data_IF_551390642092
#
_entry.id   IF_551390642092
#
_cell.length_a   1.000
_cell.length_b   1.000
_cell.length_c   1.000
_cell.angle_alpha   90.00
_cell.angle_beta   90.00
_cell.angle_gamma   90.00
#
_symmetry.space_group_name_H-M   'P 1'
#
loop_
_entity.id
_entity.type
_entity.pdbx_description
1 polymer ?
#
# COMPACT_ATOMS: atom_id res chain seq x y z
N UNK A 1 3.20 -20.07 9.05
CA UNK A 1 3.15 -19.28 9.77
C UNK A 1 2.29 -17.84 9.40
N UNK A 2 1.02 -17.51 10.44
CA UNK A 2 -0.07 -16.81 10.08
C UNK A 2 0.50 -14.78 10.23
N UNK A 3 0.66 -14.53 9.22
CA UNK A 3 0.92 -13.26 9.28
C UNK A 3 -0.02 -12.44 9.20
N UNK A 4 -0.69 -11.71 9.95
CA UNK A 4 -1.81 -11.19 9.83
C UNK A 4 -1.29 -9.88 9.46
N UNK A 5 -2.19 -9.18 8.59
CA UNK A 5 -1.84 -7.66 8.22
C UNK A 5 -1.74 -6.69 8.58
N UNK A 6 -0.27 -5.95 8.78
CA UNK A 6 0.06 -5.34 9.16
C UNK A 6 -1.11 -4.04 9.16
N UNK A 7 -2.00 -3.42 9.40
CA UNK A 7 -2.84 -2.10 9.19
C UNK A 7 -1.79 -1.00 9.35
N UNK A 8 -1.08 -0.84 8.59
CA UNK A 8 -0.93 1.05 8.69
C UNK A 8 -1.27 1.83 9.15
N UNK A 9 -1.11 2.90 10.59
CA UNK A 9 -1.79 3.49 11.06
C UNK A 9 -2.48 4.37 10.37
N UNK A 10 -3.85 4.55 10.89
CA UNK A 10 -4.41 5.24 10.70
C UNK A 10 -3.97 6.60 9.92
N UNK A 11 -3.80 7.27 8.62
CA UNK A 11 -3.60 8.25 7.92
C UNK A 11 -4.47 9.43 8.38
N UNK A 12 -4.43 9.93 9.62
CA UNK A 12 -5.29 10.90 9.49
C UNK A 12 -5.68 11.43 8.60
N UNK A 13 -7.28 11.41 8.42
CA UNK A 13 -7.65 12.21 6.94
C UNK A 13 -7.85 13.88 7.02
N UNK A 14 -6.29 14.39 7.02
CA UNK A 14 -5.66 15.53 7.61
C UNK A 14 -6.12 16.28 6.05
N UNK A 15 -6.78 17.37 5.87
CA UNK A 15 -7.08 18.08 4.32
C UNK A 15 -5.81 19.08 3.91
N UNK A 16 -5.39 19.45 3.00
CA UNK A 16 -4.69 20.19 2.17
C UNK A 16 -4.34 21.27 3.10
N UNK A 17 -3.23 21.94 3.80
CA UNK A 17 -3.33 23.19 4.39
C UNK A 17 -4.24 24.49 3.51
N UNK A 18 -3.69 24.29 2.25
CA UNK A 18 -4.19 25.56 1.45
C UNK A 18 -6.20 25.30 1.83
N UNK A 19 -6.85 23.83 1.50
CA UNK A 19 -8.24 23.42 2.11
C UNK A 19 -8.53 24.32 3.16
N UNK A 20 -7.66 23.91 4.64
CA UNK A 20 -8.40 24.20 5.29
C UNK A 20 -8.10 25.85 5.61
N UNK A 21 -6.95 26.57 4.87
CA UNK A 21 -6.81 28.46 4.84
C UNK A 21 -8.30 28.75 4.19
N UNK A 22 -8.27 27.79 3.03
CA UNK A 22 -9.85 28.16 2.30
C UNK A 22 -11.14 28.26 3.16
N UNK A 23 -10.84 27.32 3.92
CA UNK A 23 -12.00 27.16 5.22
C UNK A 23 -12.28 28.36 5.65
N UNK A 24 -11.19 28.67 6.31
CA UNK A 24 -11.26 29.90 7.18
C UNK A 24 -11.56 31.38 6.51
N UNK A 25 -10.83 31.20 5.35
CA UNK A 25 -11.55 32.56 4.59
C UNK A 25 -12.97 32.54 4.02
N UNK A 26 -13.48 31.05 4.07
CA UNK A 26 -14.87 31.49 3.46
C UNK A 26 -15.78 31.58 4.63
N UNK A 27 -14.85 30.93 6.02
CA UNK A 27 -15.65 31.11 7.26
C UNK A 27 -15.79 33.30 7.84
N UNK A 28 -15.29 33.74 7.21
CA UNK A 28 -14.75 34.94 7.22
C UNK A 28 -15.56 36.12 6.22
N UNK A 29 -16.34 35.40 5.49
CA UNK A 29 -17.13 35.97 4.32
C UNK A 29 -18.81 36.44 5.46
N UNK A 30 -19.27 36.94 4.78
CA UNK A 30 -20.57 37.59 4.93
C UNK A 30 -21.86 36.33 4.68
N UNK A 31 -22.47 36.16 5.81
CA UNK A 31 -23.37 34.90 5.77
C UNK A 31 -23.98 34.98 3.81
N UNK A 32 -24.04 35.95 3.59
CA UNK A 32 -24.96 35.66 2.09
C UNK A 32 -24.27 34.95 1.05
N UNK A 33 -23.41 35.39 0.75
CA UNK A 33 -22.17 34.52 0.18
C UNK A 33 -21.48 33.37 0.56
N UNK A 34 -21.28 33.34 2.13
CA UNK A 34 -20.86 31.93 2.43
C UNK A 34 -22.38 30.99 2.16
N UNK A 35 -23.59 31.38 2.58
CA UNK A 35 -24.56 30.07 1.81
C UNK A 35 -24.45 29.60 0.61
N UNK A 36 -24.02 30.47 -0.49
CA UNK A 36 -23.63 30.35 -1.99
C UNK A 36 -22.72 29.53 -2.23
N UNK A 37 -21.49 29.61 -1.58
CA UNK A 37 -19.91 28.92 -1.67
C UNK A 37 -20.23 27.62 -0.73
N UNK A 38 -20.45 27.93 0.37
CA UNK A 38 -20.47 26.30 1.00
C UNK A 38 -20.11 25.33 0.96
N UNK A 39 -21.76 25.10 0.19
CA UNK A 39 -22.41 23.69 -0.41
C UNK A 39 -21.13 22.94 -1.02
N UNK A 40 -20.69 24.18 -2.47
CA UNK A 40 -19.78 23.77 -3.49
C UNK A 40 -17.97 23.08 -2.99
N UNK A 41 -17.48 24.08 -1.66
CA UNK A 41 -16.61 23.75 -1.32
C UNK A 41 -16.96 22.47 -0.23
N UNK A 42 -17.82 22.40 0.27
CA UNK A 42 -18.35 20.91 1.11
C UNK A 42 -18.43 19.83 0.35
N UNK A 43 -18.50 20.11 -0.91
CA UNK A 43 -18.38 18.93 -2.08
C UNK A 43 -16.98 18.71 -2.48
N UNK A 44 -16.13 19.44 -2.33
CA UNK A 44 -14.73 19.60 -3.05
C UNK A 44 -13.98 18.72 -1.76
N UNK A 45 -14.22 19.17 -0.56
CA UNK A 45 -13.88 18.86 0.65
C UNK A 45 -13.57 17.27 0.64
N UNK A 46 -15.03 17.19 0.63
CA UNK A 46 -15.58 15.38 0.89
C UNK A 46 -14.44 14.40 -0.37
N UNK A 47 -14.37 15.43 -1.89
CA UNK A 47 -14.26 14.85 -2.74
C UNK A 47 -12.59 14.58 -3.06
N UNK A 48 -12.21 15.77 -1.95
CA UNK A 48 -10.82 15.41 -1.71
C UNK A 48 -10.22 14.32 -0.71
N UNK A 49 -10.85 14.41 0.17
CA UNK A 49 -10.69 13.01 1.16
C UNK A 49 -10.82 11.66 0.69
N UNK A 50 -11.92 11.34 -0.05
CA UNK A 50 -12.36 10.25 -0.87
C UNK A 50 -11.15 10.22 -1.52
N UNK A 51 -10.45 11.10 -2.33
CA UNK A 51 -9.47 10.58 -3.21
C UNK A 51 -8.39 10.47 -2.55
N UNK A 52 -7.87 10.60 -1.46
CA UNK A 52 -6.85 10.62 -0.92
C UNK A 52 -7.09 9.17 -0.04
N UNK A 53 -8.52 8.60 0.71
CA UNK A 53 -8.25 7.39 0.50
C UNK A 53 -8.42 6.16 -0.21
N UNK A 54 -8.87 6.83 -1.22
CA UNK A 54 -8.55 5.96 -2.76
C UNK A 54 -7.49 5.57 -2.76
N UNK A 55 -6.47 6.48 -3.03
CA UNK A 55 -4.70 6.63 -3.01
C UNK A 55 -3.93 5.51 -1.74
N UNK A 56 -4.53 5.98 -0.50
CA UNK A 56 -3.86 5.18 0.57
C UNK A 56 -4.26 3.64 0.14
N UNK A 57 -5.00 3.43 0.05
CA UNK A 57 -5.92 1.64 0.10
C UNK A 57 -4.85 1.43 -1.19
N UNK A 58 -4.92 2.39 -2.12
CA UNK A 58 -3.95 1.75 -3.68
C UNK A 58 -2.50 1.66 -3.25
N UNK A 59 -1.80 2.59 -2.34
CA UNK A 59 -0.71 2.30 -1.70
C UNK A 59 0.14 1.33 -0.95
N UNK A 60 -1.39 1.10 -0.28
CA UNK A 60 -1.44 -0.18 0.75
C UNK A 60 -1.43 -1.46 -0.04
N UNK A 61 -2.05 -1.97 -1.21
CA UNK A 61 -2.47 -2.83 -1.92
C UNK A 61 -0.69 -2.91 -2.65
N UNK A 62 -0.31 -1.99 -3.16
CA UNK A 62 1.05 -1.97 -3.92
C UNK A 62 2.28 -2.56 -3.36
N UNK A 63 2.47 -1.80 -1.30
CA UNK A 63 3.02 -2.04 -0.59
C UNK A 63 2.66 -3.47 -0.44
N UNK A 64 1.76 -4.34 -0.06
CA UNK A 64 1.54 -5.20 0.07
C UNK A 64 1.91 -6.73 -1.27
N UNK A 65 1.64 -6.30 -2.33
CA UNK A 65 1.55 -7.17 -3.76
C UNK A 65 3.24 -6.83 -3.65
N UNK A 66 4.50 -5.73 -3.33
CA UNK A 66 6.08 -5.59 -3.52
C UNK A 66 5.99 -6.60 -2.28
N UNK A 67 5.84 -6.81 -1.19
CA UNK A 67 6.24 -7.35 -0.03
C UNK A 67 5.97 -9.48 0.12
N UNK A 68 4.96 -9.62 -1.23
CA UNK A 68 4.76 -10.77 -1.37
C UNK A 68 5.51 -10.97 -2.42
N UNK A 69 5.65 -10.33 -3.57
CA UNK A 69 7.09 -10.91 -4.44
C UNK A 69 8.47 -10.88 -4.20
N UNK A 70 8.44 -10.07 -2.88
CA UNK A 70 9.99 -11.00 -2.20
C UNK A 70 9.83 -11.97 -1.49
N UNK A 71 8.96 -12.55 -0.62
CA UNK A 71 8.72 -13.83 -0.64
C UNK A 71 8.41 -14.65 -2.13
N UNK A 72 7.76 -14.50 -2.67
CA UNK A 72 8.12 -15.46 -4.04
C UNK A 72 9.24 -15.67 -4.20
N UNK A 73 10.20 -14.48 -4.68
CA UNK A 73 11.46 -15.10 -4.96
C UNK A 73 12.70 -15.95 -4.10
N UNK A 74 12.32 -15.30 -2.59
CA UNK A 74 12.92 -16.02 -1.38
C UNK A 74 12.85 -17.79 -1.49
N UNK A 75 11.05 -17.58 -2.04
CA UNK A 75 11.13 -19.42 -2.04
C UNK A 75 11.28 -19.96 -3.70
N UNK A 76 11.52 -19.12 -4.28
CA UNK A 76 11.96 -19.61 -5.44
C UNK A 76 13.36 -20.19 -5.24
N UNK A 77 14.27 -19.18 -4.71
CA UNK A 77 15.96 -19.43 -4.76
C UNK A 77 15.53 -20.88 -3.82
N UNK A 78 14.93 -20.83 -2.71
CA UNK A 78 15.07 -21.65 -1.62
C UNK A 78 14.89 -23.13 -2.50
N UNK A 79 13.72 -23.15 -3.12
CA UNK A 79 13.98 -24.55 -4.16
C UNK A 79 14.56 -24.94 -4.89
N UNK A 80 15.61 -23.86 -6.13
CA UNK A 80 15.95 -23.97 -6.29
C UNK A 80 17.70 -24.03 -5.88
N UNK A 81 18.10 -23.80 -5.01
CA UNK A 81 18.85 -24.19 -3.45
C UNK A 81 18.94 -26.10 -3.54
N UNK A 82 17.68 -26.12 -3.29
CA UNK A 82 17.58 -27.66 -2.38
C UNK A 82 17.07 -28.82 -4.11
N UNK A 83 16.94 -28.43 -4.99
CA UNK A 83 17.06 -29.33 -5.98
C UNK A 83 18.90 -28.88 -6.74
N UNK A 84 18.77 -28.43 -6.59
CA UNK A 84 20.66 -28.50 -7.21
C UNK A 84 21.43 -29.04 -6.14
N UNK A 85 21.31 -29.31 -4.64
CA UNK A 85 21.63 -30.17 -3.87
C UNK A 85 20.86 -31.51 -3.90
N UNK A 86 20.10 -32.20 -4.28
CA UNK A 86 19.19 -33.45 -4.63
C UNK A 86 20.00 -33.66 -5.63
N UNK A 87 20.28 -32.46 -6.63
CA UNK A 87 20.91 -33.50 -8.30
C UNK A 87 22.33 -33.27 -8.32
N UNK A 88 23.20 -32.92 -7.03
CA UNK A 88 24.35 -33.29 -6.85
C UNK A 88 24.58 -34.81 -6.01
N UNK A 89 23.65 -34.90 -4.62
CA UNK A 89 23.49 -36.06 -4.24
C UNK A 89 23.23 -37.10 -4.99
N UNK A 90 22.34 -37.10 -5.54
CA UNK A 90 22.51 -38.49 -6.90
C UNK A 90 23.44 -38.24 -8.22
N UNK A 91 24.20 -37.26 -8.39
CA UNK A 91 25.27 -37.45 -9.45
C UNK A 91 26.44 -37.99 -8.88
N UNK A 92 27.00 -38.07 -7.51
CA UNK A 92 27.83 -38.40 -6.09
C UNK A 92 27.20 -40.29 -6.14
N UNK A 93 26.58 -40.44 -5.99
CA UNK A 93 25.64 -41.36 -5.65
C UNK A 93 26.00 -42.56 -6.67
N UNK A 94 25.51 -41.98 -8.01
CA UNK A 94 25.82 -42.88 -9.49
C UNK A 94 27.08 -42.94 -9.59
N UNK A 95 27.98 -41.87 -9.49
CA UNK A 95 29.27 -42.41 -9.69
C UNK A 95 29.80 -42.94 -8.82
N UNK A 96 29.82 -43.34 -7.36
CA UNK A 96 29.67 -44.67 -6.54
C UNK A 96 29.22 -46.06 -6.64
N UNK A 97 28.44 -46.00 -7.70
CA UNK A 97 27.84 -47.55 -7.97
C UNK A 97 28.41 -48.33 -9.55
N UNK A 98 29.37 -47.53 -9.82
CA UNK A 98 29.87 -47.92 -11.18
C UNK A 98 31.72 -48.41 -11.03
N UNK A 99 31.98 -47.83 -9.72
CA UNK A 99 33.13 -49.04 -8.84
C UNK A 99 33.18 -50.28 -7.90
#
# INVERSE_FOLDING_TARGET
MSTAPRMNKTTTEELPADLVELAGLIAALPVEHRRTIEPVFNRVTESTKRRRRILNLVQDALAQLRLDMKYLVFDLEATRRERDDARHELEEGTSRGDE
#
